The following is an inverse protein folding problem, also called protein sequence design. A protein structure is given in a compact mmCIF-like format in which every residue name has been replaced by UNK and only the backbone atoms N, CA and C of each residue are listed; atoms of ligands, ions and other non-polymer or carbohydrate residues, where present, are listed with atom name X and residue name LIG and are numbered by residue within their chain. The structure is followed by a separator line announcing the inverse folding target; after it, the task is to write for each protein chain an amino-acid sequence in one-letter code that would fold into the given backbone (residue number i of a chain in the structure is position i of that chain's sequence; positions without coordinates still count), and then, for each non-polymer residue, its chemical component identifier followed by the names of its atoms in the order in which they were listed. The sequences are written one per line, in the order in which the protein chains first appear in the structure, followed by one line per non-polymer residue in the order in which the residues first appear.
data_IF_739957184714
#
_entry.id   IF_739957184714
#
_cell.length_a   1.000
_cell.length_b   1.000
_cell.length_c   1.000
_cell.angle_alpha   90.00
_cell.angle_beta   90.00
_cell.angle_gamma   90.00
#
_symmetry.space_group_name_H-M   'P 1'
#
loop_
_entity.id
_entity.type
_entity.pdbx_description
1 polymer ?
#
# COMPACT_ATOMS: atom_id res chain seq x y z
N UNK A 1 -0.40 -12.01 1.74
CA UNK A 1 -1.45 -12.05 2.07
C UNK A 1 -2.60 -12.45 1.12
N UNK A 2 -2.76 -13.67 0.22
CA UNK A 2 -3.93 -14.47 -0.61
C UNK A 2 -4.97 -13.09 -0.67
N UNK A 3 -5.37 -13.24 1.01
CA UNK A 3 -7.16 -13.06 1.18
C UNK A 3 -6.97 -11.60 1.13
N UNK A 4 -6.11 -10.36 1.32
CA UNK A 4 -6.27 -9.13 0.78
C UNK A 4 -6.09 -9.08 -0.79
N UNK A 5 -5.50 -9.43 -1.71
CA UNK A 5 -5.73 -9.73 -2.96
C UNK A 5 -6.86 -10.44 -3.16
N UNK A 6 -7.40 -11.14 -2.73
CA UNK A 6 -9.28 -11.69 -3.01
C UNK A 6 -9.88 -10.57 -2.87
N UNK A 7 -9.53 -9.87 -1.32
CA UNK A 7 -10.79 -8.75 -0.95
C UNK A 7 -10.52 -7.40 -2.27
N UNK A 8 -9.06 -7.01 -2.50
CA UNK A 8 -9.31 -6.39 -3.16
C UNK A 8 -9.39 -6.07 -4.58
N UNK A 9 -9.08 -7.75 -5.07
CA UNK A 9 -9.70 -8.14 -6.33
C UNK A 9 -10.95 -7.83 -6.70
N UNK A 10 -12.11 -8.30 -5.32
CA UNK A 10 -13.70 -7.98 -5.50
C UNK A 10 -13.57 -6.86 -5.74
N UNK A 11 -13.60 -6.09 -4.43
CA UNK A 11 -13.51 -4.81 -4.66
C UNK A 11 -13.04 -3.47 -5.89
N UNK A 12 -11.55 -3.31 -6.42
CA UNK A 12 -11.34 -2.89 -7.62
C UNK A 12 -12.26 -2.53 -8.45
N UNK A 13 -13.30 -3.19 -9.01
CA UNK A 13 -14.27 -2.67 -10.10
C UNK A 13 -14.89 -1.54 -9.19
N UNK A 14 -15.39 -1.04 -8.43
CA UNK A 14 -15.90 -0.04 -7.75
C UNK A 14 -15.18 1.29 -7.28
N UNK A 15 -14.07 0.83 -7.05
CA UNK A 15 -12.64 1.45 -6.56
C UNK A 15 -12.52 2.62 -7.73
N UNK A 16 -11.91 4.26 -7.60
CA UNK A 16 -12.08 4.60 -8.54
C UNK A 16 -10.10 4.89 -8.77
N UNK A 17 -9.39 4.89 -7.61
CA UNK A 17 -7.91 4.22 -7.66
C UNK A 17 -7.64 3.50 -6.27
N UNK A 18 -6.64 3.05 -6.46
CA UNK A 18 -5.78 2.44 -5.50
C UNK A 18 -4.15 2.83 -5.48
N UNK A 19 -3.75 3.67 -4.49
CA UNK A 19 -2.34 4.01 -4.61
C UNK A 19 -1.27 2.76 -3.05
N UNK A 20 -0.29 2.45 -3.30
CA UNK A 20 0.02 1.80 -2.42
C UNK A 20 2.00 2.59 -2.93
N UNK A 21 2.12 2.74 -1.52
CA UNK A 21 3.59 3.50 -1.21
C UNK A 21 4.57 2.24 -0.70
N UNK A 22 5.48 1.72 -1.16
CA UNK A 22 5.93 0.21 -0.75
C UNK A 22 7.27 0.83 -0.29
N UNK A 23 8.36 0.00 0.56
CA UNK A 23 9.20 -0.54 0.54
C UNK A 23 9.57 -1.63 -0.46
N UNK A 24 10.64 -1.59 -1.44
CA UNK A 24 11.15 -2.40 -1.93
C UNK A 24 12.07 -3.87 -1.27
N UNK A 25 12.10 -4.72 -2.04
CA UNK A 25 12.20 -5.87 -1.43
C UNK A 25 14.05 -5.34 -1.16
N UNK A 26 14.80 -5.72 -0.12
CA UNK A 26 16.20 -5.73 -0.07
C UNK A 26 17.15 -7.15 -0.14
N UNK A 27 18.09 -6.65 -0.42
CA UNK A 27 18.71 -8.30 -0.55
C UNK A 27 18.72 -9.67 0.05
N UNK A 28 18.51 -9.09 1.63
CA UNK A 28 18.07 -10.02 2.53
C UNK A 28 16.54 -10.54 2.08
N UNK A 29 16.04 -9.87 2.38
CA UNK A 29 14.45 -10.36 1.98
C UNK A 29 14.14 -11.19 0.58
N UNK A 30 14.76 -10.37 -0.38
CA UNK A 30 15.16 -11.10 -2.13
C UNK A 30 15.08 -12.67 -2.05
N UNK A 31 16.37 -12.86 -0.85
CA UNK A 31 16.83 -14.38 -1.04
C UNK A 31 15.85 -14.91 -0.68
N UNK A 32 14.66 -14.62 0.50
CA UNK A 32 13.72 -15.59 0.97
C UNK A 32 12.73 -15.58 -0.16
N UNK A 33 12.80 -14.90 -1.23
CA UNK A 33 11.35 -14.72 -2.23
C UNK A 33 10.47 -14.20 -2.32
N UNK A 34 10.55 -12.81 -0.86
CA UNK A 34 9.81 -11.74 -1.05
C UNK A 34 9.28 -11.45 -2.08
N UNK A 35 10.24 -11.03 -3.37
CA UNK A 35 9.96 -10.23 -4.60
C UNK A 35 9.17 -11.20 -5.57
N UNK A 36 9.07 -12.46 -4.78
CA UNK A 36 8.19 -13.04 -6.00
C UNK A 36 6.69 -13.41 -5.19
N UNK A 37 6.17 -13.41 -3.78
CA UNK A 37 5.80 -12.72 -3.08
C UNK A 37 4.76 -11.90 -3.68
N UNK A 38 5.73 -10.87 -3.54
CA UNK A 38 5.37 -9.79 -4.03
C UNK A 38 4.15 -9.35 -5.34
N UNK A 39 5.35 -9.97 -5.93
CA UNK A 39 4.79 -10.50 -7.73
C UNK A 39 3.73 -10.89 -8.01
N UNK A 40 3.33 -12.29 -7.10
CA UNK A 40 2.55 -12.72 -7.23
C UNK A 40 0.75 -12.00 -6.93
N UNK A 41 0.99 -10.95 -5.61
CA UNK A 41 -0.02 -10.32 -5.02
C UNK A 41 -0.46 -9.29 -6.07
N UNK A 42 0.67 -8.55 -6.61
CA UNK A 42 0.42 -7.52 -7.12
C UNK A 42 0.07 -7.74 -8.97
N UNK A 43 0.30 -8.84 -9.66
CA UNK A 43 0.42 -9.04 -10.79
C UNK A 43 -0.82 -8.99 -11.28
N UNK A 44 -1.59 -9.69 -10.59
CA UNK A 44 -3.51 -9.49 -10.82
C UNK A 44 -3.80 -7.84 -11.14
N UNK A 45 -3.50 -7.55 -10.41
CA UNK A 45 -4.17 -5.92 -10.01
C UNK A 45 -3.73 -4.96 -11.19
N UNK A 46 -2.24 -5.22 -11.45
CA UNK A 46 -1.76 -4.81 -12.50
C UNK A 46 -2.09 -5.07 -13.63
N UNK A 47 -2.47 -6.22 -14.30
CA UNK A 47 -3.08 -6.57 -15.55
C UNK A 47 -4.41 -6.45 -15.68
N UNK A 48 -5.48 -6.38 -14.56
CA UNK A 48 -7.05 -6.12 -14.56
C UNK A 48 -7.21 -4.34 -14.76
N UNK A 49 -6.21 -3.74 -13.70
CA UNK A 49 -6.70 -2.87 -13.36
C UNK A 49 -5.83 -1.79 -13.71
N UNK A 50 -4.81 -1.73 -14.89
CA UNK A 50 -3.36 -0.54 -14.92
C UNK A 50 -3.67 0.83 -14.51
N UNK A 51 -5.02 1.01 -14.72
CA UNK A 51 -5.51 2.78 -14.76
C UNK A 51 -5.97 3.07 -13.35
N UNK A 52 -6.11 1.61 -12.55
CA UNK A 52 -6.52 2.63 -10.99
C UNK A 52 -5.72 1.58 -10.18
N UNK A 53 -4.59 0.63 -10.10
CA UNK A 53 -3.74 0.06 -9.22
C UNK A 53 -2.36 1.02 -9.63
N UNK A 54 -1.76 1.70 -8.79
CA UNK A 54 -0.34 2.38 -9.25
C UNK A 54 0.35 1.81 -7.83
N UNK A 55 1.52 1.88 -8.18
CA UNK A 55 2.63 1.63 -7.25
C UNK A 55 3.65 2.34 -7.31
N UNK A 56 4.52 2.81 -6.00
CA UNK A 56 5.26 4.32 -5.81
C UNK A 56 6.04 3.47 -4.81
N UNK A 57 7.84 3.50 -4.84
CA UNK A 57 8.59 3.42 -3.74
C UNK A 57 9.62 4.83 -3.76
N UNK A 58 10.01 5.35 -2.30
CA UNK A 58 11.11 6.79 -2.60
C UNK A 58 12.34 6.04 -3.25
N UNK A 59 12.53 6.88 -3.93
CA UNK A 59 13.84 7.09 -4.29
C UNK A 59 14.94 6.73 -3.67
N UNK A 60 16.02 5.52 -4.41
CA UNK A 60 16.97 5.20 -3.43
C UNK A 60 18.07 6.10 -3.09
N UNK A 61 18.23 7.22 -3.70
CA UNK A 61 19.43 8.28 -3.52
C UNK A 61 19.08 9.15 -2.53
N UNK A 62 17.88 9.13 -1.97
CA UNK A 62 17.16 9.68 -0.57
C UNK A 62 17.38 8.85 0.65
N UNK A 63 17.80 7.51 0.68
CA UNK A 63 18.09 7.11 2.01
C UNK A 63 16.63 6.72 2.66
N UNK A 64 15.60 6.71 2.11
CA UNK A 64 13.90 6.95 3.41
C UNK A 64 13.62 5.61 3.27
N UNK A 65 13.85 4.99 3.99
CA UNK A 65 13.14 3.58 4.53
C UNK A 65 11.37 3.54 4.94
N UNK A 66 10.99 2.99 3.97
CA UNK A 66 9.05 3.25 4.16
C UNK A 66 8.96 2.62 5.05
N UNK A 67 8.65 2.52 6.72
CA UNK A 67 8.55 1.53 7.54
C UNK A 67 6.75 1.58 8.35
N UNK A 68 5.92 2.62 7.38
CA UNK A 68 4.47 2.87 7.89
C UNK A 68 4.15 1.77 7.55
N UNK A 69 2.89 1.13 8.42
CA UNK A 69 1.54 1.02 8.36
C UNK A 69 0.79 1.71 8.53
N UNK A 70 -0.34 1.91 7.34
CA UNK A 70 -1.46 2.86 7.35
C UNK A 70 -2.09 2.41 5.93
N UNK A 71 -2.97 3.29 6.36
CA UNK A 71 -4.13 3.33 5.10
C UNK A 71 -5.06 4.20 5.40
N UNK A 72 -5.15 5.05 4.36
CA UNK A 72 -6.73 6.15 4.05
C UNK A 72 -7.50 5.28 3.29
N UNK A 73 -8.64 5.78 3.37
CA UNK A 73 -10.04 5.44 2.70
C UNK A 73 -10.89 6.36 2.57
N UNK A 74 -10.88 6.72 1.64
CA UNK A 74 -11.83 7.91 1.26
C UNK A 74 -11.83 9.38 1.88
N UNK A 75 -10.84 9.80 2.48
CA UNK A 75 -10.79 10.93 3.45
C UNK A 75 -12.09 10.60 4.37
N UNK A 76 -12.34 9.00 5.03
CA UNK A 76 -13.25 8.82 5.71
C UNK A 76 -12.63 7.97 6.64
N UNK A 77 -11.54 7.12 6.89
CA UNK A 77 -11.05 6.46 7.38
C UNK A 77 -9.65 6.06 7.39
N UNK A 78 -8.99 6.03 8.36
CA UNK A 78 -7.77 6.31 8.64
C UNK A 78 -7.29 5.17 9.40
N UNK A 79 -6.37 3.97 9.52
CA UNK A 79 -5.76 3.39 10.44
C UNK A 79 -4.30 3.47 10.07
N UNK A 80 -3.56 3.78 11.39
CA UNK A 80 -2.13 3.10 11.76
C UNK A 80 -1.89 2.87 12.89
N UNK A 81 -0.67 2.29 12.47
CA UNK A 81 -0.43 1.28 13.72
C UNK A 81 0.88 0.24 13.24
N UNK A 82 1.37 -0.75 14.29
CA UNK A 82 2.43 -1.89 14.13
C UNK A 82 1.80 -3.02 12.76
N UNK A 83 0.80 -3.00 13.12
CA UNK A 83 0.44 -4.12 11.67
C UNK A 83 1.38 -4.27 10.21
N UNK A 84 1.84 -4.60 9.68
CA UNK A 84 2.32 -4.71 8.39
C UNK A 84 1.19 -5.63 7.58
N UNK A 85 0.82 -5.26 6.03
CA UNK A 85 0.19 -6.04 5.89
C UNK A 85 0.77 -7.67 5.49
N UNK A 86 0.64 -8.16 5.94
CA UNK A 86 1.10 -9.26 5.68
C UNK A 86 0.85 -10.41 7.09
N UNK A 87 0.53 -11.61 6.22
CA UNK A 87 -0.09 -12.61 7.43
C UNK A 87 0.77 -13.07 8.81
N UNK A 88 1.55 -12.54 9.47
CA UNK A 88 2.18 -13.03 10.50
C UNK A 88 1.70 -11.25 11.04
N UNK A 89 1.84 -10.38 11.40
CA UNK A 89 0.92 -9.10 11.70
C UNK A 89 -0.08 -9.36 11.31
N UNK A 90 -1.18 -9.82 10.47
CA UNK A 90 -2.84 -10.05 10.71
C UNK A 90 -3.20 -11.24 11.62
N UNK A 91 -2.48 -12.05 11.79
CA UNK A 91 -2.72 -13.43 12.62
C UNK A 91 -2.01 -13.91 14.13
N UNK A 92 -0.47 -13.75 14.20
CA UNK A 92 0.05 -14.31 15.19
C UNK A 92 0.63 -13.26 15.78
N UNK A 93 1.12 -12.31 15.16
CA UNK A 93 2.17 -11.48 16.17
C UNK A 93 1.10 -10.46 16.90
N UNK A 94 1.00 -10.11 18.03
CA UNK A 94 0.58 -9.25 18.69
C UNK A 94 0.63 -7.39 18.36
N UNK A 95 -0.03 -6.72 17.38
CA UNK A 95 -0.22 -5.38 16.99
C UNK A 95 -0.93 -4.44 17.77
N UNK A 96 -0.91 -3.52 17.40
CA UNK A 96 -1.80 -2.54 17.81
C UNK A 96 -1.93 -1.14 16.60
N UNK A 97 -2.98 -1.18 16.68
CA UNK A 97 -3.42 -0.17 15.52
C UNK A 97 -4.38 1.02 16.50
N UNK A 98 -3.97 2.74 15.45
CA UNK A 98 -5.26 3.50 15.93
C UNK A 98 -6.36 4.16 15.14
N UNK A 99 -7.47 3.55 15.03
CA UNK A 99 -8.66 3.50 13.84
C UNK A 99 -9.13 4.90 14.21
N UNK A 100 -9.07 6.03 13.27
CA UNK A 100 -9.72 6.98 13.23
C UNK A 100 -10.93 7.36 12.47
N UNK A 101 -12.32 7.85 12.83
CA UNK A 101 -13.05 8.04 12.08
C UNK A 101 -13.28 9.46 12.46
N UNK A 102 -14.24 10.63 11.85
CA UNK A 102 -14.05 12.02 11.85
C UNK A 102 -15.45 12.26 12.19
N UNK A 103 -15.62 12.85 13.07
CA UNK A 103 -17.39 13.95 13.40
C UNK A 103 -17.28 14.94 12.47
N UNK A 104 -16.07 15.82 12.89
CA UNK A 104 -16.07 16.77 11.50
C UNK A 104 -15.81 16.82 10.39
N UNK A 105 -16.80 17.32 9.45
CA UNK A 105 -16.85 17.07 8.04
C UNK A 105 -16.42 18.58 7.60
N UNK A 106 -15.41 17.96 6.25
CA UNK A 106 -15.66 19.25 5.31
C UNK A 106 -15.79 18.96 3.59
N UNK A 107 -15.95 19.87 3.35
CA UNK A 107 -16.29 19.73 1.59
C UNK A 107 -15.00 19.40 1.07
N UNK A 108 -14.94 18.55 -0.19
CA UNK A 108 -13.97 18.29 -0.65
C UNK A 108 -14.30 19.24 -2.40
N UNK A 109 -13.20 19.13 -2.96
CA UNK A 109 -13.05 19.66 -4.37
C UNK A 109 -14.35 19.11 -5.51
N UNK A 110 -14.35 17.72 -4.81
CA UNK A 110 -15.58 16.49 -5.98
C UNK A 110 -16.73 17.00 -5.03
N UNK A 111 -17.12 17.85 -4.07
CA UNK A 111 -18.30 18.53 -3.78
C UNK A 111 -19.00 17.50 -2.51
N UNK A 112 -17.83 16.34 -2.61
CA UNK A 112 -17.96 15.53 -1.49
C UNK A 112 -18.17 15.60 0.60
N UNK A 113 -18.59 15.46 1.03
CA UNK A 113 -18.11 15.67 2.48
C UNK A 113 -17.60 14.47 2.81
N UNK A 114 -16.63 14.74 4.00
CA UNK A 114 -15.46 13.47 4.23
C UNK A 114 -14.50 14.01 5.48
N UNK A 115 -14.24 13.52 5.99
CA UNK A 115 -13.73 13.78 7.85
C UNK A 115 -12.76 14.84 7.27
N UNK A 116 -12.81 15.73 8.39
CA UNK A 116 -11.69 16.80 8.13
C UNK A 116 -10.19 16.49 8.52
N UNK A 117 -10.11 15.86 9.77
CA UNK A 117 -8.29 15.06 10.05
C UNK A 117 -7.92 14.32 8.77
N UNK A 118 -8.87 13.49 8.53
CA UNK A 118 -8.36 12.33 7.49
C UNK A 118 -8.11 12.85 6.45
N UNK A 119 -8.67 13.80 6.09
CA UNK A 119 -8.43 14.95 4.33
C UNK A 119 -6.74 15.79 4.80
N UNK A 120 -6.95 16.68 5.64
CA UNK A 120 -5.94 17.43 5.78
C UNK A 120 -4.32 16.60 6.12
N UNK A 121 -4.68 14.94 6.63
CA UNK A 121 -3.63 13.82 7.02
C UNK A 121 -3.30 13.74 5.42
N UNK A 122 -4.18 13.21 4.79
CA UNK A 122 -3.79 12.50 3.49
C UNK A 122 -3.27 13.59 2.43
N UNK A 123 -3.54 14.88 2.37
CA UNK A 123 -3.41 16.43 1.83
C UNK A 123 -1.89 16.29 1.94
N UNK A 124 -1.39 16.51 3.53
CA UNK A 124 0.11 16.44 3.66
C UNK A 124 0.84 15.22 3.39
N UNK A 125 0.25 14.28 3.42
CA UNK A 125 1.23 12.62 2.68
C UNK A 125 1.24 13.15 1.24
N UNK A 126 0.74 13.44 0.92
CA UNK A 126 0.40 14.19 -1.15
C UNK A 126 1.44 15.09 -1.11
N UNK A 127 1.51 16.43 -0.45
CA UNK A 127 2.51 17.11 -0.37
C UNK A 127 4.03 16.77 0.04
N UNK A 128 3.86 16.00 1.12
CA UNK A 128 5.23 15.17 1.03
C UNK A 128 5.40 14.33 0.35
N UNK A 129 4.72 13.51 -0.61
CA UNK A 129 5.45 12.14 -1.31
C UNK A 129 5.53 13.16 -2.67
N UNK A 130 4.87 14.01 -3.54
CA UNK A 130 5.02 14.81 -4.67
C UNK A 130 5.80 16.44 -4.79
N UNK A 131 6.37 16.98 -3.32
CA UNK A 131 7.13 17.72 -3.17
C UNK A 131 6.17 19.31 -3.47
N UNK A 132 4.54 19.69 -3.82
CA UNK A 132 3.47 20.19 -3.99
C UNK A 132 3.38 20.85 -2.60
N UNK A 133 2.65 22.22 -2.80
CA UNK A 133 2.41 22.67 -1.58
C UNK A 133 1.05 22.05 -1.47
N UNK A 134 0.60 22.51 0.11
CA UNK A 134 -0.36 21.85 0.60
C UNK A 134 -1.94 22.47 0.02
N UNK A 135 -1.90 23.73 -0.56
CA UNK A 135 -2.66 24.75 -0.67
C UNK A 135 -3.20 24.05 -2.06
N UNK A 136 -2.22 23.53 -3.62
CA UNK A 136 -2.35 23.15 -4.77
C UNK A 136 -2.99 21.74 -4.53
N UNK A 137 -2.55 21.06 -3.54
CA UNK A 137 -2.71 19.66 -3.34
C UNK A 137 -4.54 19.51 -2.92
N UNK A 138 -4.89 20.48 -1.89
CA UNK A 138 -5.50 20.68 -1.21
C UNK A 138 -6.64 21.16 -2.44
N UNK A 139 -6.77 21.91 -3.38
CA UNK A 139 -7.72 22.46 -4.34
C UNK A 139 -7.75 21.44 -5.55
N UNK A 140 -7.41 20.58 -5.58
CA UNK A 140 -7.48 19.25 -6.57
C UNK A 140 -8.82 18.18 -6.26
N UNK A 141 -9.17 17.82 -7.26
CA UNK A 141 -9.83 16.59 -6.99
C UNK A 141 -9.17 15.66 -6.86
N UNK A 142 -9.90 14.30 -6.40
CA UNK A 142 -8.93 13.58 -5.50
C UNK A 142 -7.79 12.61 -7.00
N UNK A 143 -8.78 12.35 -7.87
CA UNK A 143 -8.50 11.84 -9.01
C UNK A 143 -7.28 12.73 -9.95
N UNK A 144 -7.47 13.61 -10.31
CA UNK A 144 -6.20 15.05 -10.69
C UNK A 144 -4.72 14.54 -9.01
N UNK A 145 -5.33 15.03 -8.54
CA UNK A 145 -4.14 14.65 -7.01
C UNK A 145 -3.70 13.43 -7.18
N UNK A 146 -4.25 12.23 -7.49
CA UNK A 146 -3.75 11.07 -7.90
C UNK A 146 -3.14 9.99 -8.98
N UNK A 147 -3.57 11.44 -10.06
CA UNK A 147 -2.68 11.31 -11.57
C UNK A 147 -0.91 12.06 -11.41
N UNK A 148 -1.21 13.21 -10.15
CA UNK A 148 -0.12 13.83 -9.96
C UNK A 148 0.97 13.17 -9.86
N UNK A 149 0.56 11.87 -8.91
CA UNK A 149 1.54 10.63 -8.29
C UNK A 149 2.50 10.58 -9.44
N UNK A 150 1.84 10.15 -10.84
CA UNK A 150 2.65 9.69 -11.71
C UNK A 150 3.74 10.81 -12.68
N UNK A 151 3.22 11.92 -12.57
CA UNK A 151 4.01 13.15 -12.97
C UNK A 151 5.32 13.50 -12.30
N UNK A 152 4.83 13.54 -10.58
CA UNK A 152 5.91 13.71 -9.56
C UNK A 152 6.98 12.51 -9.45
N UNK A 153 6.33 11.69 -9.97
CA UNK A 153 7.49 10.50 -9.69
C UNK A 153 8.83 10.21 -10.61
N UNK A 154 8.46 11.35 -11.98
CA UNK A 154 9.39 11.35 -12.55
C UNK A 154 10.29 12.99 -12.26
N UNK A 155 9.92 13.96 -11.51
CA UNK A 155 10.43 14.98 -11.29
C UNK A 155 11.30 15.12 -10.18
N UNK A 156 12.57 15.55 -10.41
CA UNK A 156 13.84 15.24 -9.10
C UNK A 156 13.07 15.80 -7.64
N UNK A 157 12.53 16.70 -7.63
CA UNK A 157 11.74 17.78 -6.37
C UNK A 157 10.65 16.58 -5.32
N UNK A 158 9.92 15.70 -6.06
CA UNK A 158 9.77 14.54 -5.51
C UNK A 158 10.28 13.52 -4.52
N UNK A 159 9.88 12.76 -3.25
CA UNK A 159 10.48 11.96 -2.54
C UNK A 159 10.09 10.52 -3.32
N UNK A 160 9.30 10.16 -4.57
CA UNK A 160 8.71 9.43 -4.65
C UNK A 160 9.35 8.70 -6.34
N UNK A 161 9.48 7.77 -6.83
CA UNK A 161 9.40 7.28 -8.11
C UNK A 161 8.98 5.72 -8.07
N UNK A 162 8.24 5.70 -9.59
CA UNK A 162 7.13 4.78 -10.21
C UNK A 162 8.17 3.37 -9.42
N UNK A 163 7.25 2.29 -9.11
CA UNK A 163 7.61 1.07 -8.38
C UNK A 163 6.81 0.08 -9.77
N UNK A 164 7.50 -0.58 -9.91
CA UNK A 164 6.73 -2.07 -10.71
C UNK A 164 7.61 -3.39 -10.06
N UNK A 165 7.09 -4.36 -10.05
CA UNK A 165 7.17 -6.18 -9.89
C UNK A 165 7.16 -7.07 -11.08
N UNK A 166 8.24 -6.76 -11.65
CA UNK A 166 8.26 -7.90 -12.64
C UNK A 166 8.60 -9.31 -12.77
N UNK A 167 8.12 -9.72 -13.96
CA UNK A 167 8.63 -11.50 -13.76
C UNK A 167 9.97 -11.67 -13.66
N UNK A 168 10.73 -12.44 -13.04
CA UNK A 168 12.10 -13.12 -12.79
C UNK A 168 12.00 -14.52 -13.21
N UNK A 169 13.17 -14.85 -13.95
CA UNK A 169 12.76 -16.09 -14.18
C UNK A 169 13.77 -17.02 -12.87
N UNK A 170 13.88 -16.33 -11.92
CA UNK A 170 14.54 -16.95 -10.53
C UNK A 170 13.59 -17.03 -9.80
N UNK A 171 12.36 -16.67 -10.19
CA UNK A 171 11.44 -16.83 -9.27
C UNK A 171 11.23 -18.06 -9.37
N UNK A 172 10.93 -19.06 -9.97
CA UNK A 172 11.05 -20.71 -10.30
C UNK A 172 12.03 -21.31 -9.63
N UNK A 173 12.92 -20.62 -8.73
CA UNK A 173 14.27 -21.59 -7.60
C UNK A 173 13.52 -21.15 -6.42
N UNK A 174 12.89 -20.08 -5.70
CA UNK A 174 11.60 -20.08 -4.93
C UNK A 174 10.61 -21.16 -4.49
N UNK A 175 10.34 -22.73 -4.41
CA UNK A 175 9.67 -23.18 -4.15
C UNK A 175 8.75 -23.53 -2.50
N UNK A 176 8.08 -24.16 -2.57
CA UNK A 176 7.00 -23.71 -1.54
C UNK A 176 7.73 -24.61 0.00
N UNK A 177 8.68 -25.19 -0.10
CA UNK A 177 9.39 -25.28 1.06
C UNK A 177 10.78 -24.35 1.44
N UNK A 178 10.82 -23.12 0.64
CA UNK A 178 11.40 -22.21 0.75
C UNK A 178 10.36 -21.50 1.94
N UNK A 179 9.34 -21.11 1.34
CA UNK A 179 8.19 -20.08 1.85
C UNK A 179 7.88 -20.93 3.23
N UNK A 180 7.63 -22.16 3.27
CA UNK A 180 7.08 -22.87 4.73
C UNK A 180 8.25 -22.39 6.02
N UNK A 181 9.79 -22.43 5.76
CA UNK A 181 10.70 -21.73 6.38
C UNK A 181 10.86 -20.52 6.35
N UNK A 182 10.72 -19.33 5.48
CA UNK A 182 11.00 -17.82 5.76
C UNK A 182 9.67 -16.97 5.98
N UNK A 183 8.82 -17.75 5.61
CA UNK A 183 7.21 -16.99 5.65
C UNK A 183 6.08 -17.67 5.86
N UNK A 184 5.90 -18.55 6.81
CA UNK A 184 5.19 -19.58 7.08
C UNK A 184 4.04 -18.90 6.73
N UNK A 185 2.76 -19.99 6.75
CA UNK A 185 1.37 -19.31 6.42
C UNK A 185 1.15 -20.13 7.92
N UNK A 186 0.98 -19.34 9.20
CA UNK A 186 0.39 -19.90 10.25
C UNK A 186 -1.08 -19.92 10.44
N UNK A 187 -1.57 -21.17 9.57
CA UNK A 187 -2.80 -21.43 9.42
C UNK A 187 -3.22 -22.60 11.11
N UNK A 188 -4.03 -22.31 11.82
CA UNK A 188 -4.48 -23.25 12.48
C UNK A 188 -5.37 -24.03 11.72
N UNK A 189 -5.51 -25.57 11.94
CA UNK A 189 -6.13 -27.10 11.61
C UNK A 189 -6.53 -27.18 12.54
N UNK A 190 -8.10 -27.62 12.53
CA UNK A 190 -9.31 -28.34 13.46
C UNK A 190 -8.22 -29.48 14.28
N UNK A 191 -7.04 -30.15 13.88
CA UNK A 191 -6.05 -30.75 14.70
C UNK A 191 -5.04 -30.34 15.78
N UNK A 192 -5.01 -29.00 15.27
CA UNK A 192 -3.87 -28.05 16.04
C UNK A 192 -4.27 -27.42 17.70
N UNK A 193 -6.16 -27.54 17.96
CA UNK A 193 -7.03 -27.17 18.87
C UNK A 193 -6.78 -28.16 19.88
N UNK A 194 -5.51 -27.86 20.91
CA UNK A 194 -5.32 -28.37 22.01
C UNK A 194 -6.52 -28.18 23.22
N UNK A 195 -7.38 -28.72 23.26
CA UNK A 195 -8.74 -28.79 24.58
C UNK A 195 -7.78 -28.96 25.86
#
# INVERSE_FOLDING_TARGET
VPELLDALMEVMPSLQRLIVVVQPPELLTKSGGYEKYMYRNVQPLKEKFPNKFKMYSMKPDLDIYVHSKLVVIDDVYLADGSANWNRRSMTSDPELDANVVDSDLVKTPDDIKVGKVIRDFRVRKFQEMTGRSYEDIDAMKFLDAADLYDTAAAEKSSLIQKFDVDKEWYYSLFGDSIQEKVDRHDTCTSSDAKV
#
